data_IF_282669818786
#
_entry.id   IF_282669818786
#
_cell.length_a   1.000
_cell.length_b   1.000
_cell.length_c   1.000
_cell.angle_alpha   90.00
_cell.angle_beta   90.00
_cell.angle_gamma   90.00
#
_symmetry.space_group_name_H-M   'P 1'
#
loop_
_entity.id
_entity.type
_entity.pdbx_description
1 polymer ?
#
# COMPACT_ATOMS: atom_id res chain seq x y z
N UNK A 1 26.64 -13.45 3.25
CA UNK A 1 25.58 -13.52 3.62
C UNK A 1 24.38 -13.23 4.03
N UNK A 2 23.86 -12.99 3.56
CA UNK A 2 22.44 -12.06 4.14
C UNK A 2 21.92 -12.77 5.16
N UNK A 3 21.38 -12.61 6.24
CA UNK A 3 20.80 -13.03 7.06
C UNK A 3 19.91 -12.68 7.63
N UNK A 4 19.16 -11.42 6.48
CA UNK A 4 18.19 -10.77 7.05
C UNK A 4 17.30 -11.51 7.16
N UNK A 5 16.53 -11.79 8.03
CA UNK A 5 15.54 -12.66 8.02
C UNK A 5 13.72 -11.38 7.74
N UNK A 6 13.58 -11.22 6.49
CA UNK A 6 12.82 -10.46 6.16
C UNK A 6 11.46 -11.44 6.49
N UNK A 7 10.24 -10.71 6.95
CA UNK A 7 9.31 -11.64 7.09
C UNK A 7 7.73 -10.54 7.02
N UNK A 8 7.06 -11.17 6.35
CA UNK A 8 5.58 -10.84 5.74
C UNK A 8 4.86 -10.69 6.97
N UNK A 9 4.24 -10.30 7.88
CA UNK A 9 3.06 -11.23 8.90
C UNK A 9 1.85 -10.41 8.84
N UNK A 10 1.03 -11.28 8.66
CA UNK A 10 -0.46 -11.01 8.27
C UNK A 10 -0.84 -9.77 9.82
N UNK A 11 -1.65 -9.15 9.61
CA UNK A 11 -1.72 -8.53 10.65
C UNK A 11 -1.21 -7.59 11.23
N UNK A 12 -0.92 -7.64 13.11
CA UNK A 12 0.06 -6.77 13.77
C UNK A 12 0.06 -5.60 13.92
N UNK A 13 -1.43 -4.74 13.53
CA UNK A 13 -1.71 -3.61 13.20
C UNK A 13 -1.66 -3.02 14.84
N UNK A 14 -2.00 -3.73 15.25
CA UNK A 14 -1.69 -3.37 17.39
C UNK A 14 -0.56 -3.31 17.80
N UNK A 15 0.59 -3.56 17.18
CA UNK A 15 2.04 -3.55 17.41
C UNK A 15 2.52 -1.77 17.65
N UNK A 16 2.76 -1.86 18.47
CA UNK A 16 3.10 0.19 18.84
C UNK A 16 4.01 0.72 17.27
N UNK A 17 5.01 -0.43 16.96
CA UNK A 17 5.88 0.30 16.06
C UNK A 17 5.10 0.30 14.84
N UNK A 18 3.84 -0.69 14.07
CA UNK A 18 3.35 -0.34 13.18
C UNK A 18 2.06 0.99 13.54
N UNK A 19 1.34 1.04 14.79
CA UNK A 19 0.79 2.45 15.19
C UNK A 19 1.88 3.54 14.91
N UNK A 20 2.80 3.46 15.26
CA UNK A 20 3.56 4.69 15.25
C UNK A 20 3.52 5.11 13.58
N UNK A 21 3.69 4.35 12.77
CA UNK A 21 4.07 4.24 11.38
C UNK A 21 2.99 4.60 10.85
N UNK A 22 1.48 4.24 11.21
CA UNK A 22 0.79 4.40 10.61
C UNK A 22 0.01 5.78 11.09
N UNK A 23 0.42 6.71 12.21
CA UNK A 23 0.40 7.79 12.65
C UNK A 23 1.53 8.34 11.14
N UNK A 24 2.49 8.47 10.77
CA UNK A 24 3.02 9.19 10.21
C UNK A 24 2.74 9.08 8.70
N UNK A 25 1.81 7.70 8.07
CA UNK A 25 2.03 7.88 6.71
C UNK A 25 0.40 8.79 6.36
N UNK A 26 -0.36 8.91 7.98
CA UNK A 26 -1.75 9.50 7.63
C UNK A 26 -1.60 11.02 7.88
N UNK A 27 -0.62 11.44 8.48
CA UNK A 27 0.08 12.65 8.43
C UNK A 27 0.65 13.05 6.84
N UNK A 28 1.34 12.30 6.85
CA UNK A 28 2.41 12.45 4.91
C UNK A 28 0.95 12.57 3.79
N UNK A 29 -0.03 11.65 4.19
CA UNK A 29 -0.81 11.81 3.04
C UNK A 29 -1.66 13.10 3.19
N UNK A 30 -2.06 13.21 4.26
CA UNK A 30 -2.98 15.14 4.80
C UNK A 30 -1.77 16.20 4.72
N UNK A 31 -0.43 16.19 4.32
CA UNK A 31 0.05 17.14 4.62
C UNK A 31 0.40 17.32 2.87
N UNK A 32 0.38 16.99 2.21
CA UNK A 32 0.49 16.25 0.19
C UNK A 32 -0.71 16.78 -0.13
N UNK A 33 -1.71 16.41 0.15
CA UNK A 33 -2.79 16.19 -0.60
C UNK A 33 -3.95 16.93 0.11
N UNK A 34 -5.28 17.48 -0.96
CA UNK A 34 -6.38 18.25 0.04
C UNK A 34 -6.73 17.30 0.43
N UNK A 35 -7.99 17.81 1.59
CA UNK A 35 -8.40 17.04 2.83
C UNK A 35 -9.16 16.04 1.79
N UNK A 36 -10.15 16.78 1.34
CA UNK A 36 -11.25 16.14 0.27
C UNK A 36 -10.71 14.97 -0.81
N UNK A 37 -9.06 15.06 -0.95
CA UNK A 37 -8.81 13.95 -1.72
C UNK A 37 -7.89 12.69 -0.77
N UNK A 38 -7.41 13.23 0.46
CA UNK A 38 -7.18 12.27 1.04
C UNK A 38 -7.73 10.79 0.94
N UNK A 39 -7.53 9.78 0.60
CA UNK A 39 -8.03 8.32 0.77
C UNK A 39 -7.31 7.08 0.82
N UNK A 40 -6.62 7.82 2.17
CA UNK A 40 -6.05 6.97 3.14
C UNK A 40 -6.66 6.69 4.58
N UNK A 41 -6.43 5.11 4.78
CA UNK A 41 -7.20 4.10 5.73
C UNK A 41 -6.49 4.66 6.91
N UNK A 42 -7.60 5.14 8.53
CA UNK A 42 -6.72 5.08 9.29
C UNK A 42 -7.27 4.01 10.49
N UNK A 43 -6.44 3.47 11.62
CA UNK A 43 -6.84 2.47 12.41
C UNK A 43 -7.96 1.57 11.90
N UNK A 44 -8.92 1.87 12.19
CA UNK A 44 -10.76 1.60 12.21
C UNK A 44 -10.89 1.26 10.67
N UNK A 45 -10.22 2.03 9.71
CA UNK A 45 -10.80 1.49 7.93
C UNK A 45 -9.79 0.33 7.85
N UNK A 46 -8.51 -0.15 8.46
CA UNK A 46 -7.61 -0.79 7.98
C UNK A 46 -7.97 -2.48 8.60
N UNK A 47 -9.65 -2.23 9.68
CA UNK A 47 -9.67 -3.27 10.30
C UNK A 47 -11.07 -4.07 9.65
N UNK A 48 -11.42 -3.75 8.79
CA UNK A 48 -12.68 -3.80 8.40
C UNK A 48 -12.61 -5.13 7.74
N UNK A 49 -13.90 -5.70 7.70
CA UNK A 49 -13.19 -7.90 7.09
C UNK A 49 -12.86 -7.58 5.45
N UNK A 50 -13.28 -6.55 4.71
CA UNK A 50 -12.87 -6.57 3.32
C UNK A 50 -11.32 -6.24 2.95
N UNK A 51 -10.59 -5.72 4.12
CA UNK A 51 -9.00 -5.17 4.43
C UNK A 51 -8.31 -6.79 5.14
N UNK A 52 -6.94 -7.21 4.25
CA UNK A 52 -5.97 -7.50 4.96
C UNK A 52 -4.81 -6.83 5.05
N UNK A 53 -4.41 -6.49 5.89
CA UNK A 53 -3.35 -6.03 6.13
C UNK A 53 -2.09 -6.86 6.91
N UNK A 54 -0.85 -6.59 5.94
CA UNK A 54 0.40 -6.95 6.19
C UNK A 54 1.29 -5.67 6.19
N UNK A 55 2.22 -6.32 7.46
CA UNK A 55 3.35 -5.32 8.07
C UNK A 55 4.82 -6.48 7.56
N UNK A 56 5.96 -5.63 7.13
CA UNK A 56 6.81 -6.45 7.02
C UNK A 56 8.25 -6.26 7.93
N UNK A 57 8.96 -7.24 8.17
CA UNK A 57 10.01 -6.74 8.86
C UNK A 57 11.15 -7.94 8.79
N UNK A 58 12.23 -6.59 9.19
CA UNK A 58 13.73 -7.60 9.25
C UNK A 58 14.28 -7.63 10.43
N UNK A 59 14.63 -8.53 10.79
CA UNK A 59 14.42 -9.03 12.52
C UNK A 59 13.54 -7.84 13.01
N UNK A 60 13.84 -7.45 14.32
CA UNK A 60 12.69 -6.64 15.17
C UNK A 60 12.61 -5.20 14.37
N UNK A 61 12.84 -5.17 13.26
CA UNK A 61 12.92 -3.87 12.84
C UNK A 61 11.55 -3.97 11.50
N UNK A 62 10.26 -2.73 11.88
CA UNK A 62 9.57 -2.57 11.09
C UNK A 62 10.15 -2.00 9.70
N UNK A 63 10.42 -2.41 8.73
CA UNK A 63 10.42 -2.10 7.33
C UNK A 63 9.47 -0.97 7.11
N UNK A 64 8.27 -1.67 6.73
CA UNK A 64 6.92 -1.07 6.63
C UNK A 64 5.51 -1.83 6.90
N UNK A 65 4.54 -1.75 6.17
CA UNK A 65 3.32 -2.46 5.71
C UNK A 65 2.72 -1.90 3.98
N UNK A 66 1.52 -2.72 4.08
CA UNK A 66 0.40 -2.45 3.15
C UNK A 66 -0.49 -3.34 3.28
N UNK A 67 -1.58 -2.36 2.47
CA UNK A 67 -2.66 -3.98 2.95
C UNK A 67 -3.70 -3.90 1.11
N UNK A 68 -4.41 -4.80 1.51
CA UNK A 68 -5.44 -5.08 0.15
C UNK A 68 -6.97 -5.32 0.36
N UNK A 69 -7.43 -4.42 -0.20
CA UNK A 69 -9.46 -4.20 -0.05
C UNK A 69 -9.63 -5.40 -1.06
N UNK A 70 -10.32 -6.17 -0.69
CA UNK A 70 -10.87 -7.12 -1.75
C UNK A 70 -12.18 -6.30 -2.42
N UNK A 71 -12.50 -5.99 -3.55
CA UNK A 71 -13.79 -5.02 -3.84
C UNK A 71 -14.28 -6.15 -4.38
N UNK A 72 -14.55 -7.59 -4.33
CA UNK A 72 -15.40 -8.21 -4.92
C UNK A 72 -14.63 -8.40 -6.97
N UNK A 73 -15.43 -9.77 -7.20
CA UNK A 73 -15.33 -9.89 -8.59
C UNK A 73 -13.70 -10.32 -8.98
N UNK A 74 -13.19 -10.48 -8.48
CA UNK A 74 -11.63 -11.27 -8.24
C UNK A 74 -10.24 -10.10 -8.28
N UNK A 75 -11.25 -8.94 -7.75
CA UNK A 75 -10.33 -7.55 -7.41
C UNK A 75 -10.31 -7.14 -6.62
N UNK A 76 -9.11 -6.49 -6.26
CA UNK A 76 -8.27 -5.98 -5.33
C UNK A 76 -7.98 -4.95 -5.55
N UNK A 77 -7.45 -3.95 -4.52
CA UNK A 77 -6.93 -2.23 -4.28
C UNK A 77 -5.75 -2.47 -3.34
N UNK A 78 -4.47 -2.29 -3.70
CA UNK A 78 -3.43 -1.60 -2.26
C UNK A 78 -3.79 -0.93 -2.12
N UNK A 79 -3.63 -1.03 -0.69
CA UNK A 79 -3.87 0.43 0.08
C UNK A 79 -2.51 0.67 0.82
N UNK A 80 -2.28 1.78 1.68
CA UNK A 80 -1.65 1.90 2.81
C UNK A 80 -0.19 1.66 2.68
N UNK A 81 0.12 1.56 1.43
CA UNK A 81 1.71 1.25 1.21
C UNK A 81 2.76 2.11 1.53
N UNK A 82 3.63 1.93 2.66
CA UNK A 82 4.51 2.88 3.65
C UNK A 82 5.63 1.77 3.72
N UNK A 83 6.69 2.87 3.62
CA UNK A 83 7.89 2.21 3.74
C UNK A 83 8.78 3.20 5.19
N UNK A 84 8.94 2.28 5.93
CA UNK A 84 10.16 3.61 7.26
C UNK A 84 10.63 4.10 6.80
N UNK A 85 11.13 5.38 7.31
CA UNK A 85 12.14 6.38 6.79
C UNK A 85 13.54 5.79 6.68
N UNK A 86 14.01 4.92 7.81
CA UNK A 86 15.02 4.31 7.85
C UNK A 86 15.59 3.43 6.64
N UNK A 87 14.75 3.26 6.43
CA UNK A 87 14.24 1.88 5.20
C UNK A 87 13.91 2.01 3.87
N UNK A 88 13.88 3.13 3.79
CA UNK A 88 13.78 3.94 2.17
C UNK A 88 14.97 4.13 1.53
N UNK A 89 14.97 4.02 -0.03
CA UNK A 89 16.02 4.11 -1.03
C UNK A 89 16.79 2.53 -1.03
N UNK A 90 16.18 1.41 0.01
CA UNK A 90 16.84 0.26 -0.52
C UNK A 90 16.00 -0.87 -1.11
N UNK A 91 15.31 -0.12 -1.77
CA UNK A 91 14.71 -1.05 -2.33
C UNK A 91 13.14 -1.68 -2.13
N UNK A 92 13.02 -1.44 -1.05
CA UNK A 92 12.24 -2.26 0.45
C UNK A 92 10.39 -1.91 0.03
N UNK A 93 10.02 -0.95 -0.68
CA UNK A 93 8.88 -0.88 -1.36
C UNK A 93 8.44 -2.21 -2.30
N UNK A 94 9.33 -2.45 -2.97
CA UNK A 94 8.99 -3.66 -3.86
C UNK A 94 9.12 -5.43 -2.80
N UNK A 95 10.24 -5.05 -1.65
CA UNK A 95 9.99 -6.45 -1.12
C UNK A 95 8.58 -6.47 0.25
N UNK A 96 7.64 -5.15 0.14
CA UNK A 96 6.51 -5.38 0.78
C UNK A 96 4.87 -5.77 -0.40
N UNK A 97 5.31 -4.77 -2.19
CA UNK A 97 4.77 -4.80 -3.09
C UNK A 97 4.64 -6.32 -3.30
N UNK A 98 5.88 -6.99 -3.76
CA UNK A 98 5.75 -8.43 -4.19
C UNK A 98 5.11 -9.40 -3.76
N UNK A 99 4.99 -9.46 -2.13
CA UNK A 99 4.28 -10.49 -1.13
C UNK A 99 3.05 -10.08 -0.82
N UNK A 100 2.70 -8.86 -1.38
CA UNK A 100 1.41 -8.60 -1.56
C UNK A 100 0.62 -9.20 -2.32
N UNK A 101 1.32 -8.81 -4.14
CA UNK A 101 0.48 -9.66 -5.09
C UNK A 101 0.48 -10.92 -5.01
N UNK A 102 1.53 -11.24 -4.47
CA UNK A 102 1.01 -13.00 -4.29
C UNK A 102 0.32 -13.16 -3.40
N UNK A 103 -0.06 -12.69 -2.21
CA UNK A 103 -1.14 -12.99 -0.96
C UNK A 103 -2.58 -12.26 -1.86
N UNK A 104 -2.75 -11.02 -2.97
CA UNK A 104 -3.68 -11.57 -3.93
C UNK A 104 -4.20 -12.76 -4.66
N UNK A 105 -2.91 -13.27 -5.27
CA UNK A 105 -3.26 -14.57 -5.90
C UNK A 105 -4.01 -15.54 -5.61
N UNK A 106 -3.41 -15.51 -4.07
CA UNK A 106 -3.78 -16.68 -2.97
C UNK A 106 -5.08 -16.55 -2.55
N UNK A 107 -5.54 -14.95 -2.87
CA UNK A 107 -7.36 -15.24 -2.58
C UNK A 107 -8.02 -15.00 -3.51
N UNK A 108 -7.22 -15.43 -5.01
CA UNK A 108 -7.97 -15.98 -6.08
C UNK A 108 -8.09 -14.35 -7.33
N UNK A 109 -7.42 -13.67 -6.57
CA UNK A 109 -7.84 -12.41 -7.66
C UNK A 109 -7.00 -12.12 -8.75
N UNK A 110 -7.47 -11.76 -9.59
CA UNK A 110 -7.11 -11.86 -11.04
C UNK A 110 -6.30 -10.16 -11.50
N UNK A 111 -6.92 -9.54 -10.57
CA UNK A 111 -6.52 -7.90 -11.28
C UNK A 111 -6.11 -7.45 -9.71
N UNK A 112 -5.10 -6.19 -9.38
CA UNK A 112 -5.24 -5.46 -8.98
C UNK A 112 -4.93 -3.67 -9.05
N UNK A 113 -5.90 -3.32 -8.18
CA UNK A 113 -5.49 -1.51 -8.94
C UNK A 113 -4.98 -0.69 -7.44
N UNK A 114 -4.78 0.56 -7.80
CA UNK A 114 -4.58 1.43 -6.75
C UNK A 114 -4.92 2.68 -7.30
N UNK A 115 -4.85 3.43 -5.95
CA UNK A 115 -4.80 5.24 -6.01
C UNK A 115 -3.75 5.55 -5.56
N UNK A 116 -3.33 6.65 -6.34
CA UNK A 116 -2.15 7.40 -5.44
C UNK A 116 -2.05 8.91 -5.88
N UNK A 117 -1.27 10.05 -5.43
CA UNK A 117 -1.39 11.23 -6.11
C UNK A 117 -0.97 11.21 -6.91
N UNK A 118 -1.20 12.88 -7.55
CA UNK A 118 -0.48 13.16 -8.37
C UNK A 118 0.07 14.25 -8.52
N UNK A 119 0.30 14.45 -7.03
CA UNK A 119 1.43 15.66 -7.19
C UNK A 119 3.42 14.91 -7.00
N UNK A 120 3.97 15.91 -6.90
CA UNK A 120 5.69 15.51 -6.91
C UNK A 120 5.67 14.92 -5.59
N UNK A 121 5.36 15.00 -4.80
CA UNK A 121 5.66 13.87 -3.50
C UNK A 121 5.13 12.77 -3.56
N UNK A 122 4.23 11.94 -4.42
CA UNK A 122 4.19 10.89 -4.92
C UNK A 122 4.81 10.23 -6.00
N UNK A 123 5.55 10.40 -6.58
CA UNK A 123 5.87 10.75 -7.90
C UNK A 123 6.82 9.19 -7.73
N UNK A 124 8.01 9.03 -6.67
CA UNK A 124 8.62 7.61 -6.20
C UNK A 124 7.47 6.41 -6.48
N UNK A 125 5.94 7.09 -5.73
CA UNK A 125 5.14 5.70 -5.67
C UNK A 125 4.50 5.33 -7.08
N UNK A 126 4.30 6.41 -7.89
CA UNK A 126 4.04 5.93 -9.29
C UNK A 126 5.13 5.62 -9.47
N UNK A 127 6.31 5.71 -9.81
CA UNK A 127 7.40 4.98 -10.63
C UNK A 127 7.36 3.61 -9.88
N UNK A 128 7.46 3.54 -8.37
CA UNK A 128 7.27 2.20 -8.61
C UNK A 128 6.12 1.49 -8.75
N UNK A 129 5.21 1.82 -9.08
CA UNK A 129 4.10 1.26 -9.58
C UNK A 129 4.10 0.27 -10.75
N UNK A 130 4.73 1.54 -11.75
CA UNK A 130 5.24 1.46 -13.09
C UNK A 130 5.95 0.48 -13.19
N UNK A 131 6.41 0.43 -12.44
CA UNK A 131 8.52 -0.59 -12.54
C UNK A 131 7.29 -2.37 -12.10
N UNK A 132 6.09 -2.52 -11.33
CA UNK A 132 6.13 -3.69 -10.89
C UNK A 132 4.58 -3.82 -12.00
N UNK A 133 4.64 -3.50 -12.82
CA UNK A 133 3.56 -4.00 -14.22
C UNK A 133 2.49 -3.20 -13.71
N UNK A 134 1.98 -1.97 -13.48
CA UNK A 134 0.56 -1.20 -13.07
C UNK A 134 1.00 -0.28 -14.33
N UNK A 135 -0.34 0.33 -14.52
CA UNK A 135 -0.45 1.18 -15.72
C UNK A 135 -1.67 2.27 -15.33
N UNK A 136 -1.26 3.47 -15.85
CA UNK A 136 -2.45 4.30 -15.39
C UNK A 136 -4.00 3.74 -16.21
N UNK A 137 -4.80 3.91 -15.54
CA UNK A 137 -6.09 3.41 -15.83
C UNK A 137 -7.20 4.65 -15.15
N UNK A 138 -8.39 4.06 -15.63
CA UNK A 138 -9.67 5.49 -15.20
C UNK A 138 -10.33 4.99 -13.89
N UNK A 139 -10.70 5.80 -12.74
CA UNK A 139 -11.21 5.73 -11.30
C UNK A 139 -11.92 4.26 -12.05
N UNK A 140 -11.89 3.27 -10.42
CA UNK A 140 -12.15 2.32 -9.86
C UNK A 140 -13.14 2.16 -9.07
N UNK A 141 -13.85 1.29 -8.42
CA UNK A 141 -14.46 1.34 -7.52
C UNK A 141 -15.73 2.29 -6.83
N UNK A 142 -15.63 3.24 -6.12
CA UNK A 142 -16.46 4.09 -5.85
C UNK A 142 -15.52 5.70 -6.08
N UNK A 143 -14.35 5.37 -6.86
CA UNK A 143 -13.06 6.52 -6.90
C UNK A 143 -14.21 7.21 -7.74
N UNK A 144 -13.55 8.80 -7.92
CA UNK A 144 -14.20 9.52 -8.96
C UNK A 144 -12.84 10.17 -9.97
N UNK A 145 -13.02 11.01 -10.71
CA UNK A 145 -11.83 11.48 -11.48
C UNK A 145 -11.91 12.92 -10.07
N UNK A 146 -10.44 13.14 -9.88
CA UNK A 146 -9.79 13.98 -8.90
C UNK A 146 -8.14 14.29 -9.55
N UNK A 147 -8.26 15.33 -9.84
CA UNK A 147 -6.67 15.97 -10.22
C UNK A 147 -5.39 15.75 -9.09
N UNK A 148 -6.36 15.54 -8.21
CA UNK A 148 -4.94 14.60 -7.07
C UNK A 148 -4.86 13.28 -7.13
N UNK A 149 -5.58 12.80 -8.07
CA UNK A 149 -5.70 11.29 -7.77
C UNK A 149 -5.31 10.95 -9.11
N UNK A 150 -4.83 9.57 -9.13
CA UNK A 150 -4.21 8.87 -10.15
C UNK A 150 -4.19 7.49 -9.77
N UNK A 151 -5.02 7.09 -10.75
CA UNK A 151 -5.14 5.63 -10.62
C UNK A 151 -4.41 4.53 -11.84
N UNK A 152 -4.02 3.06 -11.10
CA UNK A 152 -3.55 2.21 -11.44
C UNK A 152 -3.65 0.65 -11.73
N UNK A 153 -3.26 0.50 -12.31
CA UNK A 153 -4.46 -1.27 -12.44
C UNK A 153 -3.22 -2.17 -13.09
N UNK A 154 -3.09 -3.39 -12.31
CA UNK A 154 -2.63 -4.35 -13.27
C UNK A 154 -3.86 -5.86 -13.11
N UNK A 155 -2.76 -6.70 -13.98
CA UNK A 155 -3.69 -7.88 -13.75
C UNK A 155 -2.85 -9.08 -13.53
N UNK A 156 -2.97 -10.28 -12.63
CA UNK A 156 -2.04 -10.93 -11.75
C UNK A 156 -2.25 -12.06 -11.99
#
# INVERSE_FOLDING_TARGET
MSHDSLAIIDGDLDHPAVQALLAIHLANARSISPACSVHALDDTGLRIPQISFYSAWQDDSLIGFGAIKDLGERHGEVKSMHVAAAHRGKGMAGVILNPLIEQARLKAMTRLSLETGSQDGFAPARALYARHGFAFCEPFADYRLDPSSVFMTREI
#
